data_IF_051446676081
#
_entry.id   IF_051446676081
#
_cell.length_a   1.000
_cell.length_b   1.000
_cell.length_c   1.000
_cell.angle_alpha   90.00
_cell.angle_beta   90.00
_cell.angle_gamma   90.00
#
_symmetry.space_group_name_H-M   'P 1'
#
loop_
_entity.id
_entity.type
_entity.pdbx_description
1 polymer ?
#
# COMPACT_ATOMS: atom_id res chain seq x y z
N UNK A 1 4.90 12.25 9.02
CA UNK A 1 6.47 11.18 8.91
C UNK A 1 6.52 10.46 10.14
N UNK A 2 7.20 9.23 9.81
CA UNK A 2 7.55 8.50 11.07
C UNK A 2 6.23 7.02 11.26
N UNK A 3 4.99 7.55 11.03
CA UNK A 3 4.16 6.67 11.32
C UNK A 3 4.11 5.49 11.00
N UNK A 4 4.28 4.97 9.32
CA UNK A 4 5.02 3.53 8.76
C UNK A 4 6.25 3.16 9.33
N UNK A 5 7.20 3.78 9.71
CA UNK A 5 8.64 3.77 9.06
C UNK A 5 8.83 2.44 10.28
N UNK A 6 8.37 1.90 11.51
CA UNK A 6 8.14 0.48 12.17
C UNK A 6 8.03 -0.39 11.41
N UNK A 7 7.06 -0.54 10.69
CA UNK A 7 6.28 -1.25 9.45
C UNK A 7 7.32 -1.21 8.25
N UNK A 8 7.75 -0.20 7.77
CA UNK A 8 8.76 -0.03 6.88
C UNK A 8 9.86 -0.64 6.92
N UNK A 9 10.54 -0.82 8.46
CA UNK A 9 11.77 -1.62 8.88
C UNK A 9 11.65 -3.20 9.06
N UNK A 10 10.09 -3.21 9.76
CA UNK A 10 10.00 -4.75 9.60
C UNK A 10 10.22 -4.99 8.38
N UNK A 11 9.14 -5.27 7.11
CA UNK A 11 9.38 -5.60 6.30
C UNK A 11 10.79 -5.45 5.24
N UNK A 12 11.36 -4.31 5.68
CA UNK A 12 12.90 -4.05 4.34
C UNK A 12 14.05 -5.55 5.04
N UNK A 13 14.00 -5.47 6.63
CA UNK A 13 14.43 -6.39 7.31
C UNK A 13 14.60 -7.87 7.01
N UNK A 14 13.25 -8.15 6.95
CA UNK A 14 12.72 -9.09 6.44
C UNK A 14 13.09 -9.72 4.86
N UNK A 15 12.78 -8.87 4.09
CA UNK A 15 13.35 -9.15 3.01
C UNK A 15 15.18 -9.39 2.45
N UNK A 16 15.73 -8.44 3.19
CA UNK A 16 16.88 -8.73 3.66
C UNK A 16 17.58 -10.03 3.91
N UNK A 17 16.92 -10.42 5.23
CA UNK A 17 17.17 -11.53 6.20
C UNK A 17 16.62 -12.94 4.62
N UNK A 18 15.78 -12.84 4.23
CA UNK A 18 15.82 -14.11 2.93
C UNK A 18 16.38 -13.89 1.76
N UNK A 19 17.19 -13.10 1.69
CA UNK A 19 17.91 -12.95 0.60
C UNK A 19 19.43 -13.28 1.04
N UNK A 20 20.09 -12.92 2.25
CA UNK A 20 21.08 -12.85 2.55
C UNK A 20 21.31 -13.79 4.01
N UNK A 21 20.49 -14.24 4.52
CA UNK A 21 20.36 -14.84 5.93
C UNK A 21 20.39 -13.91 7.04
N UNK A 22 20.58 -14.19 8.67
CA UNK A 22 20.86 -13.42 9.53
C UNK A 22 20.30 -13.38 10.86
N UNK A 23 21.09 -12.89 11.91
CA UNK A 23 19.93 -13.13 12.64
C UNK A 23 18.45 -12.91 13.04
N UNK A 24 17.34 -13.57 14.06
CA UNK A 24 16.34 -13.13 14.04
C UNK A 24 15.67 -12.15 15.05
N UNK A 25 15.37 -10.75 14.35
CA UNK A 25 15.40 -9.73 15.57
C UNK A 25 13.91 -9.45 14.77
N UNK A 26 12.97 -10.43 13.82
CA UNK A 26 11.71 -9.97 13.36
C UNK A 26 10.51 -9.58 15.02
N UNK A 27 11.18 -10.64 15.90
CA UNK A 27 10.14 -10.16 17.01
C UNK A 27 10.15 -9.00 17.54
N UNK A 28 11.08 -8.55 17.80
CA UNK A 28 11.44 -7.20 18.48
C UNK A 28 10.85 -5.74 17.56
N UNK A 29 10.87 -6.20 16.59
CA UNK A 29 10.47 -4.98 15.14
C UNK A 29 8.80 -5.33 15.14
N UNK A 30 8.34 -6.44 14.95
CA UNK A 30 6.83 -6.58 15.10
C UNK A 30 6.50 -6.29 16.72
N UNK A 31 7.18 -6.29 17.51
CA UNK A 31 6.51 -5.72 19.13
C UNK A 31 6.56 -4.59 18.14
N UNK A 32 7.10 -3.65 17.80
CA UNK A 32 7.26 -1.67 17.60
C UNK A 32 6.20 -1.68 16.70
N UNK A 33 5.82 -2.52 15.65
CA UNK A 33 4.53 -2.41 14.72
C UNK A 33 3.22 -2.12 15.27
N UNK A 34 3.08 -2.97 16.45
CA UNK A 34 1.71 -3.01 17.53
C UNK A 34 1.65 -2.31 18.29
N UNK A 35 2.51 -1.14 18.46
CA UNK A 35 2.47 -0.28 19.49
C UNK A 35 2.14 1.13 19.02
N UNK A 36 1.39 1.15 17.93
CA UNK A 36 1.27 2.39 17.11
C UNK A 36 0.34 2.33 16.43
N UNK A 37 -0.83 3.41 15.91
CA UNK A 37 -1.81 3.32 15.42
C UNK A 37 -1.34 3.62 13.83
N UNK A 38 -1.14 2.27 13.25
CA UNK A 38 -1.07 2.50 11.43
C UNK A 38 -2.01 3.19 10.20
N UNK A 39 -3.12 3.59 10.68
CA UNK A 39 -4.81 3.95 10.32
C UNK A 39 -3.75 5.10 10.05
N UNK A 40 -4.11 5.77 8.37
CA UNK A 40 -4.19 6.71 8.18
C UNK A 40 -5.01 7.05 6.91
N UNK A 41 -5.44 8.53 6.13
CA UNK A 41 -6.44 8.73 5.21
C UNK A 41 -5.57 9.02 4.16
N UNK A 42 -4.13 8.91 4.27
CA UNK A 42 -3.30 9.78 3.33
C UNK A 42 -3.47 8.24 2.23
N UNK A 43 -3.73 8.81 1.15
CA UNK A 43 -3.49 7.88 -0.07
C UNK A 43 -2.09 7.15 -0.19
N UNK A 44 -1.15 8.26 -0.05
CA UNK A 44 0.21 7.32 0.08
C UNK A 44 0.53 6.54 1.19
N UNK A 45 0.28 6.96 2.20
CA UNK A 45 0.66 5.92 3.43
C UNK A 45 -0.79 5.01 3.38
N UNK A 46 -1.92 5.03 2.30
CA UNK A 46 -2.92 3.50 2.52
C UNK A 46 -2.31 2.80 1.18
N UNK A 47 -1.47 3.66 0.24
CA UNK A 47 -0.59 2.49 -0.63
C UNK A 47 0.76 1.59 -0.16
N UNK A 48 1.27 2.21 0.75
CA UNK A 48 2.63 1.51 1.65
C UNK A 48 2.01 0.30 2.36
N UNK A 49 0.58 0.73 3.25
CA UNK A 49 0.13 -0.11 3.79
C UNK A 49 -0.05 -1.75 3.11
N UNK A 50 -0.94 -1.27 1.95
CA UNK A 50 -1.41 -2.50 1.26
C UNK A 50 -0.34 -3.36 0.16
N UNK A 51 1.02 -2.31 0.17
CA UNK A 51 2.26 -3.16 0.14
C UNK A 51 2.29 -4.06 1.06
N UNK A 52 2.61 -3.36 1.73
CA UNK A 52 3.43 -3.70 3.34
C UNK A 52 2.63 -5.26 3.92
N UNK A 53 1.38 -5.13 3.28
CA UNK A 53 0.30 -6.48 4.00
C UNK A 53 1.00 -7.48 2.87
N UNK A 54 1.15 -6.97 1.15
CA UNK A 54 1.30 -8.13 1.12
C UNK A 54 2.62 -9.18 1.09
N UNK A 55 3.96 -8.07 1.88
CA UNK A 55 4.85 -8.45 2.10
C UNK A 55 4.97 -9.40 3.68
N UNK A 56 4.15 -8.82 4.56
CA UNK A 56 3.85 -9.90 5.81
C UNK A 56 2.95 -11.03 5.56
N UNK A 57 2.15 -10.67 4.35
CA UNK A 57 1.25 -12.35 3.78
C UNK A 57 2.32 -13.27 3.35
N UNK A 58 3.21 -12.59 2.36
CA UNK A 58 4.44 -13.72 1.97
C UNK A 58 5.49 -14.18 3.26
N UNK A 59 5.33 -13.57 4.58
CA UNK A 59 6.03 -13.80 5.53
C UNK A 59 5.83 -14.59 6.53
N UNK A 60 4.11 -14.60 6.45
CA UNK A 60 3.14 -15.63 7.36
C UNK A 60 3.20 -16.72 6.95
N UNK A 61 3.10 -16.97 4.94
CA UNK A 61 3.43 -18.51 4.81
C UNK A 61 4.34 -19.39 4.61
N UNK A 62 5.50 -18.14 5.45
CA UNK A 62 7.10 -19.20 5.60
C UNK A 62 7.35 -19.25 7.25
N UNK A 63 6.73 -18.24 7.56
CA UNK A 63 7.46 -18.54 9.55
C UNK A 63 6.24 -19.13 9.85
N UNK A 64 5.02 -18.87 9.29
CA UNK A 64 3.37 -19.71 10.56
C UNK A 64 2.81 -18.24 10.74
N UNK A 65 2.20 -18.76 11.62
CA UNK A 65 1.20 -17.74 12.53
C UNK A 65 1.91 -17.20 13.38
N UNK A 66 3.78 -16.45 13.35
CA UNK A 66 4.21 -15.87 13.85
C UNK A 66 3.47 -13.95 13.43
N UNK A 67 3.09 -13.93 12.46
CA UNK A 67 2.23 -12.82 11.81
C UNK A 67 1.30 -12.45 11.64
N UNK A 68 -0.02 -13.08 11.58
CA UNK A 68 -1.19 -13.10 11.88
C UNK A 68 -1.83 -11.94 12.70
N UNK A 69 -1.22 -12.12 13.59
CA UNK A 69 -2.26 -10.44 13.98
C UNK A 69 -1.52 -9.49 13.36
N UNK A 70 -0.07 -8.93 13.16
CA UNK A 70 0.30 -8.39 12.41
C UNK A 70 -0.44 -7.67 11.16
N UNK A 71 -0.22 -8.75 10.40
CA UNK A 71 -0.84 -8.77 9.21
C UNK A 71 -2.85 -8.20 8.53
N UNK A 72 -3.58 -8.59 10.10
CA UNK A 72 -4.79 -8.13 10.18
C UNK A 72 -4.87 -6.74 10.64
N UNK A 73 -3.76 -6.38 11.50
CA UNK A 73 -3.58 -4.73 11.71
C UNK A 73 -3.37 -4.12 11.15
N UNK A 74 -2.56 -4.57 9.68
CA UNK A 74 -2.04 -3.88 8.60
C UNK A 74 -3.24 -3.81 8.02
N UNK A 75 -4.16 -5.31 7.61
CA UNK A 75 -5.01 -4.72 6.90
C UNK A 75 -6.09 -3.97 7.12
N UNK A 76 -6.35 -4.49 8.58
CA UNK A 76 -7.85 -3.10 8.99
C UNK A 76 -7.12 -1.99 8.61
N UNK A 77 -5.88 -1.41 8.63
CA UNK A 77 -5.87 0.07 8.81
C UNK A 77 -5.98 0.58 7.30
N UNK A 78 -5.76 -0.33 6.11
CA UNK A 78 -5.47 -0.26 5.11
C UNK A 78 -6.56 -0.01 4.49
N UNK A 79 -7.98 -0.98 5.12
CA UNK A 79 -9.26 -0.93 4.63
C UNK A 79 -10.15 0.29 5.67
N UNK A 80 -9.48 0.67 6.63
CA UNK A 80 -10.16 2.06 7.13
C UNK A 80 -9.33 3.05 6.55
N UNK A 81 -8.17 3.64 6.06
CA UNK A 81 -7.91 4.36 5.48
C UNK A 81 -8.01 4.86 3.90
N UNK A 82 -8.63 3.09 2.98
CA UNK A 82 -9.31 3.23 1.97
C UNK A 82 -11.05 3.81 1.74
N UNK A 83 -11.71 3.25 3.07
CA UNK A 83 -13.35 3.69 3.30
C UNK A 83 -13.39 5.06 3.57
N UNK A 84 -11.78 5.72 4.10
CA UNK A 84 -11.94 7.34 4.63
C UNK A 84 -11.52 7.98 3.15
N UNK A 85 -10.91 7.20 2.85
CA UNK A 85 -10.76 8.35 1.90
C UNK A 85 -11.31 8.37 0.48
N UNK A 86 -11.90 7.16 -0.14
CA UNK A 86 -13.06 7.07 -0.52
C UNK A 86 -14.75 7.50 -0.22
N UNK A 87 -14.74 8.01 1.41
CA UNK A 87 -15.92 8.54 1.33
C UNK A 87 -15.81 10.53 1.27
N UNK A 88 -14.39 10.51 1.74
CA UNK A 88 -13.64 12.30 1.14
C UNK A 88 -14.12 12.85 0.23
N UNK A 89 -14.14 12.05 -1.67
CA UNK A 89 -14.52 12.55 -2.24
C UNK A 89 -13.63 13.20 -3.34
N UNK A 90 -12.29 13.18 -2.53
CA UNK A 90 -10.82 13.68 -3.19
C UNK A 90 -11.07 13.84 -4.53
N UNK A 91 -11.31 12.57 -5.24
CA UNK A 91 -11.16 12.16 -6.85
C UNK A 91 -11.69 13.19 -7.31
N UNK A 92 -12.64 13.76 -7.10
CA UNK A 92 -13.96 14.96 -7.29
C UNK A 92 -12.83 15.98 -8.06
N UNK A 93 -12.16 16.70 -7.12
CA UNK A 93 -11.37 17.75 -7.12
C UNK A 93 -10.74 18.15 -8.54
N UNK A 94 -10.43 19.47 -8.92
CA UNK A 94 -9.58 19.63 -10.16
C UNK A 94 -8.31 19.59 -9.33
N UNK A 95 -7.28 19.22 -10.67
CA UNK A 95 -6.26 18.87 -10.30
C UNK A 95 -5.13 19.65 -9.46
N UNK A 96 -5.61 20.97 -9.45
CA UNK A 96 -4.73 21.89 -8.93
C UNK A 96 -5.14 22.17 -7.46
N UNK A 97 -6.01 21.07 -6.85
CA UNK A 97 -6.67 20.61 -5.58
C UNK A 97 -6.01 19.01 -4.68
N UNK A 98 -4.95 18.52 -5.71
CA UNK A 98 -5.40 17.44 -5.97
C UNK A 98 -3.52 16.71 -5.95
N UNK A 99 -2.87 15.43 -4.83
CA UNK A 99 -1.30 15.46 -5.36
C UNK A 99 -1.24 14.07 -5.86
N UNK A 100 -0.59 14.31 -6.79
CA UNK A 100 -0.22 13.00 -7.66
C UNK A 100 0.03 12.39 -7.36
N UNK A 101 1.23 12.27 -6.91
CA UNK A 101 2.43 11.19 -6.48
C UNK A 101 1.54 10.54 -5.03
N UNK A 102 1.01 11.21 -4.63
CA UNK A 102 0.03 10.41 -3.34
C UNK A 102 -0.87 9.45 -3.86
N UNK A 103 -2.10 9.82 -4.78
CA UNK A 103 -2.97 9.10 -5.03
C UNK A 103 -2.30 8.20 -6.13
N UNK A 104 -0.97 8.17 -6.67
CA UNK A 104 -0.17 7.13 -7.70
C UNK A 104 0.10 6.29 -6.52
N UNK A 105 0.78 6.41 -5.84
CA UNK A 105 1.20 6.13 -4.33
C UNK A 105 0.06 4.80 -4.12
N UNK A 106 -1.02 5.38 -3.86
CA UNK A 106 -3.08 4.24 -3.70
C UNK A 106 -2.74 3.45 -5.06
N UNK A 107 -2.50 3.80 -5.74
CA UNK A 107 -2.72 3.15 -7.56
C UNK A 107 -1.89 2.27 -7.40
N UNK A 108 -1.01 2.04 -7.31
CA UNK A 108 0.51 1.36 -6.90
C UNK A 108 0.13 -0.12 -6.14
N UNK A 109 -0.02 0.62 -4.83
CA UNK A 109 -0.35 -0.55 -3.77
C UNK A 109 -1.57 -1.47 -4.18
N UNK A 110 -2.72 -0.83 -5.03
CA UNK A 110 -3.91 -1.14 -5.09
C UNK A 110 -4.03 -2.50 -6.21
N UNK A 111 -2.66 -2.25 -6.93
CA UNK A 111 -2.29 -3.25 -7.89
C UNK A 111 -1.79 -4.34 -7.19
N UNK A 112 -1.18 -4.52 -6.15
CA UNK A 112 -1.01 -5.46 -5.37
C UNK A 112 -1.79 -6.59 -5.01
N UNK A 113 -3.67 -5.39 -4.73
CA UNK A 113 -4.18 -6.13 -3.94
C UNK A 113 -4.44 -7.36 -4.72
N UNK A 114 -4.41 -7.85 -6.31
CA UNK A 114 -4.63 -9.15 -6.82
C UNK A 114 -4.11 -10.14 -6.15
N UNK A 115 -2.40 -10.15 -6.19
CA UNK A 115 -1.76 -11.33 -5.68
C UNK A 115 -2.21 -11.05 -4.22
N UNK A 116 -2.40 -10.13 -3.09
CA UNK A 116 -2.78 -10.50 -1.97
C UNK A 116 -4.20 -11.32 -2.21
N UNK A 117 -5.02 -10.93 -2.38
CA UNK A 117 -6.47 -11.75 -2.19
C UNK A 117 -6.46 -13.08 -2.90
N UNK A 118 -5.49 -13.55 -3.63
CA UNK A 118 -5.14 -14.87 -3.90
C UNK A 118 -4.86 -15.21 -2.67
N UNK A 119 -3.92 -15.34 -2.10
CA UNK A 119 -3.40 -15.64 -0.88
C UNK A 119 -4.04 -15.59 0.22
N UNK A 120 -4.57 -14.51 0.69
CA UNK A 120 -5.53 -13.97 1.42
C UNK A 120 -6.86 -15.28 1.63
N UNK A 121 -7.09 -15.55 0.21
CA UNK A 121 -8.66 -16.76 -0.43
C UNK A 121 -8.21 -18.11 0.29
N UNK A 122 -6.98 -18.15 0.70
CA UNK A 122 -6.31 -19.76 0.75
C UNK A 122 -6.26 -19.95 2.37
N UNK A 123 -6.76 -18.56 3.55
CA UNK A 123 -6.85 -18.60 5.03
C UNK A 123 -8.61 -18.37 5.08
N UNK A 124 -9.35 -19.02 5.58
CA UNK A 124 -10.37 -18.60 6.01
C UNK A 124 -10.44 -18.00 6.89
N UNK A 125 -9.59 -17.32 8.17
CA UNK A 125 -9.27 -16.51 8.81
C UNK A 125 -9.61 -15.32 8.14
N UNK A 126 -8.70 -14.87 7.13
CA UNK A 126 -8.14 -14.04 6.39
C UNK A 126 -9.36 -13.79 4.95
N UNK A 127 -10.10 -14.01 4.67
CA UNK A 127 -11.36 -14.07 3.70
C UNK A 127 -12.04 -12.95 3.46
N UNK A 128 -12.19 -12.72 4.53
CA UNK A 128 -13.52 -11.55 4.95
C UNK A 128 -12.33 -10.25 3.93
N UNK A 129 -11.05 -9.97 4.43
CA UNK A 129 -10.54 -8.78 4.15
C UNK A 129 -10.19 -9.00 2.54
N UNK A 130 -10.26 -9.66 1.53
CA UNK A 130 -10.08 -10.18 0.39
C UNK A 130 -11.52 -9.06 -0.55
N UNK A 131 -12.29 -9.67 -0.13
CA UNK A 131 -13.86 -9.35 -0.99
C UNK A 131 -13.46 -7.81 -0.56
N UNK A 132 -13.43 -7.05 0.54
CA UNK A 132 -13.48 -6.05 1.04
C UNK A 132 -12.39 -5.23 0.30
N UNK A 133 -11.00 -5.22 0.16
CA UNK A 133 -10.30 -4.77 -0.94
C UNK A 133 -10.50 -4.57 -2.13
N UNK A 134 -11.26 -5.84 -2.80
CA UNK A 134 -11.23 -6.09 -4.08
C UNK A 134 -12.65 -4.82 -4.53
N UNK A 135 -12.89 -4.19 -3.80
CA UNK A 135 -14.25 -3.77 -3.38
C UNK A 135 -13.51 -2.07 -4.07
N UNK A 136 -12.13 -2.41 -3.34
CA UNK A 136 -11.19 -0.76 -3.98
C UNK A 136 -10.66 -0.56 -5.26
N UNK A 137 -10.37 -1.81 -5.89
CA UNK A 137 -9.68 -2.20 -6.77
C UNK A 137 -10.15 -1.02 -8.26
N UNK A 138 -11.04 -0.77 -8.61
CA UNK A 138 -11.62 -0.38 -9.70
C UNK A 138 -11.10 1.53 -9.34
N UNK A 139 -10.34 2.28 -8.64
CA UNK A 139 -10.40 3.29 -8.21
C UNK A 139 -8.55 3.56 -9.07
N UNK A 140 -7.99 2.23 -9.26
CA UNK A 140 -6.82 1.92 -10.01
C UNK A 140 -6.96 2.94 -11.27
N UNK A 141 -7.81 2.71 -11.84
CA UNK A 141 -8.47 3.37 -13.49
C UNK A 141 -8.96 4.59 -13.24
N UNK A 142 -9.42 5.20 -11.84
CA UNK A 142 -10.17 6.55 -12.00
C UNK A 142 -8.85 6.93 -11.35
N UNK A 143 -7.67 6.77 -10.64
CA UNK A 143 -6.55 7.77 -10.89
C UNK A 143 -5.75 7.63 -12.13
N UNK A 144 -5.30 6.74 -12.45
CA UNK A 144 -4.25 6.92 -13.65
C UNK A 144 -5.27 7.11 -14.80
N UNK A 145 -6.22 7.31 -14.96
CA UNK A 145 -6.97 7.84 -15.76
C UNK A 145 -6.95 9.28 -16.07
N UNK A 146 -7.04 10.03 -14.69
CA UNK A 146 -7.24 11.15 -14.19
C UNK A 146 -5.69 11.95 -14.72
N UNK A 147 -4.38 11.12 -13.99
CA UNK A 147 -3.35 11.68 -14.31
C UNK A 147 -2.67 11.23 -15.35
N UNK A 148 -3.38 10.96 -16.51
CA UNK A 148 -2.83 10.18 -17.98
C UNK A 148 -3.43 11.12 -18.90
N UNK A 149 -4.63 11.92 -18.22
CA UNK A 149 -4.80 13.10 -18.91
C UNK A 149 -3.23 14.29 -18.90
N UNK A 150 -2.97 14.91 -20.06
CA UNK A 150 -1.87 15.75 -20.17
C UNK A 150 -2.36 17.08 -19.66
N UNK A 151 -3.46 17.01 -19.55
CA UNK A 151 -4.22 18.58 -18.96
C UNK A 151 -4.34 18.85 -17.79
N UNK A 152 -4.49 17.41 -17.15
CA UNK A 152 -4.20 17.52 -15.60
C UNK A 152 -2.70 17.62 -15.13
N UNK A 153 -1.84 17.04 -15.97
CA UNK A 153 -0.58 17.43 -15.67
C UNK A 153 -0.07 18.95 -16.01
N UNK A 154 -0.43 19.90 -16.03
CA UNK A 154 -0.58 21.23 -16.15
C UNK A 154 -0.58 22.13 -15.00
N UNK A 155 -1.27 21.27 -14.35
CA UNK A 155 -1.98 22.01 -12.60
C UNK A 155 -0.63 22.07 -11.83
N UNK A 156 -0.35 23.10 -10.96
CA UNK A 156 0.66 23.81 -10.63
C UNK A 156 1.02 22.51 -9.60
N UNK A 157 0.07 21.90 -8.65
CA UNK A 157 0.24 20.72 -7.92
C UNK A 157 1.03 19.76 -8.60
N UNK A 158 1.35 19.46 -9.91
CA UNK A 158 1.89 18.43 -10.86
C UNK A 158 2.94 18.72 -11.15
N UNK A 159 3.48 20.28 -11.81
CA UNK A 159 4.58 20.76 -12.32
C UNK A 159 5.65 21.26 -10.76
N UNK A 160 4.55 21.25 -9.92
CA UNK A 160 5.51 21.72 -8.18
C UNK A 160 6.25 20.47 -7.79
N UNK A 161 5.85 18.95 -8.22
CA UNK A 161 6.24 18.06 -8.12
C UNK A 161 6.49 16.98 -9.23
N UNK A 162 7.13 17.17 -10.26
CA UNK A 162 7.36 16.90 -11.33
C UNK A 162 7.72 15.39 -11.77
N UNK A 163 8.84 15.76 -10.98
CA UNK A 163 9.97 14.77 -10.94
C UNK A 163 8.94 13.18 -10.60
N UNK A 164 9.08 13.05 -9.23
CA UNK A 164 8.30 12.46 -8.33
C UNK A 164 6.34 11.64 -9.18
N UNK A 165 6.23 12.51 -9.15
CA UNK A 165 4.79 12.62 -10.36
C UNK A 165 5.23 11.69 -11.14
N UNK A 166 6.01 11.67 -12.39
CA UNK A 166 6.42 11.22 -13.20
C UNK A 166 6.94 9.68 -13.03
N UNK A 167 7.50 9.42 -12.06
CA UNK A 167 8.24 7.89 -11.65
C UNK A 167 7.09 7.52 -11.06
N UNK A 168 5.93 8.05 -9.91
CA UNK A 168 5.36 7.09 -9.93
C UNK A 168 3.82 7.11 -10.78
N UNK A 169 3.84 7.84 -11.28
CA UNK A 169 2.72 7.32 -12.65
C UNK A 169 3.29 6.44 -13.59
N UNK A 170 4.76 6.02 -13.98
CA UNK A 170 5.17 5.27 -14.68
C UNK A 170 5.48 3.86 -13.89
N UNK A 171 5.45 3.74 -12.71
CA UNK A 171 5.34 2.65 -11.61
C UNK A 171 4.02 2.11 -11.64
N UNK A 172 3.08 3.27 -11.48
CA UNK A 172 1.78 2.60 -11.56
C UNK A 172 1.21 2.07 -13.01
N UNK A 173 1.68 2.57 -13.86
CA UNK A 173 1.18 2.09 -14.89
C UNK A 173 2.22 0.82 -15.43
N UNK A 174 3.03 0.58 -14.30
CA UNK A 174 3.70 -0.54 -14.79
C UNK A 174 4.47 -1.22 -13.33
N UNK A 175 3.77 -1.71 -12.37
CA UNK A 175 4.04 -2.09 -11.38
C UNK A 175 4.53 -3.53 -10.86
N UNK A 176 4.73 -4.08 -12.00
CA UNK A 176 5.05 -5.91 -11.91
C UNK A 176 6.39 -5.95 -11.49
N UNK A 177 7.42 -5.43 -11.76
CA UNK A 177 8.81 -5.26 -11.18
C UNK A 177 8.91 -4.91 -10.02
N UNK A 178 8.46 -3.65 -9.36
CA UNK A 178 8.17 -2.97 -8.13
C UNK A 178 7.24 -4.28 -7.52
N UNK A 179 6.36 -4.78 -7.35
CA UNK A 179 5.39 -5.41 -6.59
C UNK A 179 6.01 -6.80 -6.88
N UNK A 180 6.98 -7.42 -7.77
CA UNK A 180 7.75 -8.78 -7.87
C UNK A 180 8.56 -9.03 -6.25
N UNK A 181 9.24 -7.89 -6.54
CA UNK A 181 9.91 -7.88 -5.05
C UNK A 181 10.21 -9.02 -3.92
#
# INVERSE_FOLDING_TARGET
MGQHDPLDGFVTYNEFRAAAGGTHLSVEIAGICRGGSLVTDDPLGIGGLLFDAERVAQLADREGFAYEDLLASVLDAALSGLAAFARGGMLHYPADHRLAFRELGLSIGLHGVGILTERLRENPALFRWADALMWYVPLVDEIERFWLDSKNREAGTWMQNREINVVMLATSLAPGEFLAV
#
